data_IF_123892745394
#
_entry.id   IF_123892745394
#
_cell.length_a   1.000
_cell.length_b   1.000
_cell.length_c   1.000
_cell.angle_alpha   90.00
_cell.angle_beta   90.00
_cell.angle_gamma   90.00
#
_symmetry.space_group_name_H-M   'P 1'
#
loop_
_entity.id
_entity.type
_entity.pdbx_description
1 polymer ?
#
# COMPACT_ATOMS: atom_id res chain seq x y z
N UNK A 1 14.62 49.55 30.16
CA UNK A 1 13.18 48.43 29.49
C UNK A 1 12.89 48.50 28.15
N UNK A 2 13.70 48.89 27.19
CA UNK A 2 13.49 48.76 25.69
C UNK A 2 14.26 47.30 25.21
N UNK A 3 15.58 46.60 26.57
CA UNK A 3 15.40 45.09 25.61
C UNK A 3 14.42 44.26 26.10
N UNK A 4 13.87 44.10 27.15
CA UNK A 4 12.53 42.87 27.24
C UNK A 4 11.64 43.04 26.66
N UNK A 5 11.20 44.64 26.19
CA UNK A 5 10.47 44.71 25.35
C UNK A 5 10.63 43.72 23.50
N UNK A 6 11.71 43.69 23.39
CA UNK A 6 12.31 43.23 22.29
C UNK A 6 11.80 41.85 22.41
N UNK A 7 12.44 40.99 23.37
CA UNK A 7 12.33 39.89 23.89
C UNK A 7 11.06 39.08 24.02
N UNK A 8 10.36 40.24 24.35
CA UNK A 8 8.64 39.45 24.27
C UNK A 8 7.74 39.45 22.64
N UNK A 9 8.84 40.64 22.12
CA UNK A 9 8.08 41.01 20.55
C UNK A 9 8.72 39.38 19.95
N UNK A 10 10.17 39.71 20.24
CA UNK A 10 10.81 37.96 19.22
C UNK A 10 9.78 36.64 19.85
N UNK A 11 9.80 36.99 20.73
CA UNK A 11 8.85 35.65 21.69
C UNK A 11 7.57 35.70 20.94
N UNK A 12 6.95 36.30 20.71
CA UNK A 12 5.16 36.46 20.27
C UNK A 12 5.29 36.63 18.90
N UNK A 13 6.34 36.66 17.98
CA UNK A 13 6.88 36.98 16.74
C UNK A 13 7.37 35.17 16.12
N UNK A 14 7.73 34.39 17.31
CA UNK A 14 8.24 33.19 17.29
C UNK A 14 6.74 32.32 17.20
N UNK A 15 5.88 32.91 18.08
CA UNK A 15 4.92 32.20 18.30
C UNK A 15 3.76 32.11 17.18
N UNK A 16 4.03 32.99 16.46
CA UNK A 16 2.96 33.58 15.36
C UNK A 16 3.59 32.65 13.54
N UNK A 17 4.59 31.88 13.93
CA UNK A 17 5.69 31.31 12.94
C UNK A 17 5.16 29.74 12.77
N UNK A 18 4.29 29.45 13.70
CA UNK A 18 3.75 28.08 13.50
C UNK A 18 2.83 28.26 12.49
N UNK A 19 3.07 27.71 11.43
CA UNK A 19 2.18 27.68 10.43
C UNK A 19 1.37 26.34 10.38
N UNK A 20 0.07 26.89 10.94
CA UNK A 20 -1.10 25.96 10.79
C UNK A 20 -1.32 25.71 9.41
N UNK A 21 -0.56 24.67 9.01
CA UNK A 21 -1.00 24.19 7.49
C UNK A 21 -2.83 23.75 7.91
N UNK A 22 -3.49 24.65 7.67
CA UNK A 22 -5.33 24.44 6.54
C UNK A 22 -5.16 23.31 5.83
N UNK A 23 -5.48 22.34 6.35
CA UNK A 23 -6.02 21.84 5.40
C UNK A 23 -7.53 21.62 4.46
N UNK A 24 -7.19 22.09 3.50
CA UNK A 24 -8.57 22.66 2.76
C UNK A 24 -8.92 21.18 2.04
N UNK A 25 -10.02 20.24 2.70
CA UNK A 25 -10.38 19.50 2.96
C UNK A 25 -11.47 19.57 1.60
N UNK A 26 -11.62 19.13 0.18
CA UNK A 26 -12.63 19.58 -0.53
C UNK A 26 -13.19 17.64 -1.02
N UNK A 27 -14.27 17.89 -1.15
CA UNK A 27 -15.03 16.31 -1.35
C UNK A 27 -14.69 16.49 -3.11
N UNK A 28 -14.40 15.45 -3.87
CA UNK A 28 -13.91 15.08 -5.05
C UNK A 28 -14.54 14.85 -5.39
N UNK A 29 -15.56 13.73 -4.72
CA UNK A 29 -16.65 12.96 -5.75
C UNK A 29 -18.18 13.27 -5.37
N UNK A 30 -19.38 13.12 -5.69
CA UNK A 30 -20.54 12.90 -4.95
C UNK A 30 -21.31 11.65 -5.48
N UNK A 31 -21.49 10.75 -4.09
CA UNK A 31 -22.11 9.60 -3.95
C UNK A 31 -23.08 9.37 -5.49
N UNK A 32 -23.17 9.97 -6.34
CA UNK A 32 -24.21 9.75 -7.45
C UNK A 32 -23.20 8.80 -8.72
N UNK A 33 -21.72 9.67 -9.01
CA UNK A 33 -21.00 9.17 -9.24
C UNK A 33 -20.07 8.17 -9.55
N UNK A 34 -19.93 7.42 -8.19
CA UNK A 34 -19.24 6.50 -7.95
C UNK A 34 -20.14 5.21 -7.59
N UNK A 35 -19.37 3.94 -8.31
CA UNK A 35 -20.12 2.47 -8.04
C UNK A 35 -20.92 2.20 -6.82
N UNK A 36 -20.13 2.56 -5.82
CA UNK A 36 -20.24 2.36 -4.36
C UNK A 36 -19.47 3.17 -3.19
N UNK A 37 -20.03 4.27 -2.07
CA UNK A 37 -19.88 4.33 -1.31
C UNK A 37 -18.49 4.21 -0.09
N UNK A 38 -18.41 2.71 -0.01
CA UNK A 38 -17.59 2.50 0.20
C UNK A 38 -16.21 2.03 -0.10
N UNK A 39 -15.19 2.84 -0.22
CA UNK A 39 -13.99 2.56 -0.69
C UNK A 39 -13.40 1.84 0.12
N UNK A 40 -12.21 0.81 -0.43
CA UNK A 40 -11.81 -0.29 -0.01
C UNK A 40 -9.83 -0.24 -0.56
N UNK A 41 -9.89 0.63 -1.87
CA UNK A 41 -8.70 1.05 -2.03
C UNK A 41 -8.37 2.08 -2.71
N UNK A 42 -7.21 3.01 -2.61
CA UNK A 42 -6.85 3.65 -3.67
C UNK A 42 -5.62 3.11 -4.16
N UNK A 43 -5.39 3.85 -5.53
CA UNK A 43 -4.11 3.65 -5.82
C UNK A 43 -4.14 4.45 -7.41
N UNK A 44 -2.56 5.61 -7.14
CA UNK A 44 -2.30 6.37 -8.17
C UNK A 44 -1.60 5.52 -9.39
N UNK A 45 -1.96 6.22 -10.28
CA UNK A 45 -0.72 5.66 -11.69
C UNK A 45 0.03 7.03 -11.77
N UNK A 46 0.79 7.34 -12.98
CA UNK A 46 1.85 7.51 -13.35
C UNK A 46 1.66 8.43 -14.51
N UNK A 47 0.35 8.76 -14.96
CA UNK A 47 -0.36 9.98 -15.27
C UNK A 47 -1.22 10.38 -14.05
N UNK A 48 -1.51 10.19 -13.26
CA UNK A 48 -2.17 10.98 -11.87
C UNK A 48 -3.68 10.19 -11.68
N UNK A 49 -4.01 9.49 -12.62
CA UNK A 49 -5.24 8.60 -12.42
C UNK A 49 -5.22 8.49 -11.04
N UNK A 50 -6.69 8.75 -10.50
CA UNK A 50 -6.91 7.96 -8.98
C UNK A 50 -7.81 6.39 -9.28
N UNK A 51 -7.04 5.45 -9.15
CA UNK A 51 -8.17 4.13 -9.02
C UNK A 51 -8.65 3.66 -7.96
N UNK A 52 -10.06 3.86 -7.73
CA UNK A 52 -10.55 3.58 -6.43
C UNK A 52 -11.61 2.51 -6.56
N UNK A 53 -11.11 1.67 -6.01
CA UNK A 53 -11.44 0.24 -5.39
C UNK A 53 -13.07 0.44 -4.57
N UNK A 54 -14.14 -0.22 -4.66
CA UNK A 54 -15.08 -0.48 -3.74
C UNK A 54 -15.83 -1.63 -3.29
N UNK A 55 -16.70 -1.48 -2.45
CA UNK A 55 -17.53 -2.76 -2.35
C UNK A 55 -18.18 -3.35 -3.44
N UNK A 56 -18.17 -2.17 -4.49
CA UNK A 56 -19.61 -3.04 -5.72
C UNK A 56 -18.59 -1.86 -7.06
N UNK A 57 -17.61 -2.59 -7.09
CA UNK A 57 -17.13 -1.51 -8.30
C UNK A 57 -15.40 -1.48 -8.60
N UNK A 58 -14.92 -0.79 -9.69
CA UNK A 58 -14.08 -0.34 -9.84
C UNK A 58 -14.54 0.66 -10.33
N UNK A 59 -13.18 2.23 -9.86
CA UNK A 59 -13.93 3.61 -10.55
C UNK A 59 -12.45 4.01 -11.16
N UNK A 60 -12.31 4.77 -12.04
CA UNK A 60 -11.15 5.95 -12.16
C UNK A 60 -11.50 7.20 -12.75
N UNK A 61 -10.83 7.83 -11.76
CA UNK A 61 -10.85 9.63 -11.41
C UNK A 61 -9.13 10.16 -12.06
N UNK A 62 -10.17 10.90 -12.52
CA UNK A 62 -8.91 11.96 -13.53
C UNK A 62 -8.54 13.39 -13.16
N UNK A 63 -9.61 13.93 -12.08
CA UNK A 63 -9.41 14.71 -11.39
C UNK A 63 -11.03 15.86 -11.60
N UNK A 64 -11.46 15.54 -13.07
CA UNK A 64 -12.51 15.92 -13.38
C UNK A 64 -14.09 15.00 -13.76
N UNK A 65 -13.84 13.69 -14.08
CA UNK A 65 -14.57 12.90 -14.50
C UNK A 65 -14.56 11.67 -13.61
N UNK A 66 -15.59 10.62 -13.54
CA UNK A 66 -15.13 9.26 -12.90
C UNK A 66 -15.91 8.62 -14.25
N UNK A 67 -14.85 7.22 -14.15
CA UNK A 67 -15.20 6.21 -15.28
C UNK A 67 -15.53 5.42 -14.28
N UNK A 68 -16.48 4.46 -14.04
CA UNK A 68 -17.17 3.10 -13.57
C UNK A 68 -16.41 2.45 -14.50
N UNK A 69 -16.08 0.91 -14.11
CA UNK A 69 -15.49 -0.18 -14.56
C UNK A 69 -16.53 -1.35 -13.87
N UNK A 70 -17.34 -1.68 -13.77
CA UNK A 70 -18.07 -3.10 -12.77
C UNK A 70 -18.15 -4.26 -13.80
N UNK A 71 -17.79 -5.23 -13.25
CA UNK A 71 -18.55 -6.49 -13.84
C UNK A 71 -19.96 -6.47 -14.53
N UNK A 72 -19.27 -6.65 -15.65
CA UNK A 72 -20.91 -7.40 -16.74
C UNK A 72 -20.51 -8.99 -17.29
N UNK A 73 -22.20 -9.33 -17.35
CA UNK A 73 -21.69 -10.39 -18.03
C UNK A 73 -20.59 -10.96 -19.53
N UNK A 74 -19.29 -10.38 -19.88
CA UNK A 74 -18.99 -11.00 -20.48
C UNK A 74 -17.59 -11.31 -20.22
N UNK A 75 -16.56 -11.82 -20.85
CA UNK A 75 -15.78 -12.47 -20.45
C UNK A 75 -14.37 -11.44 -20.24
N UNK A 76 -14.34 -10.25 -20.70
CA UNK A 76 -13.45 -8.82 -20.66
C UNK A 76 -13.82 -8.41 -18.90
N UNK A 77 -14.34 -8.82 -18.17
CA UNK A 77 -14.41 -8.16 -16.91
C UNK A 77 -13.77 -8.51 -15.51
N UNK A 78 -13.45 -7.78 -14.73
CA UNK A 78 -12.86 -8.64 -13.62
C UNK A 78 -13.54 -9.54 -13.22
N UNK A 79 -12.63 -10.28 -12.35
CA UNK A 79 -13.51 -11.98 -11.72
C UNK A 79 -14.49 -10.87 -10.34
N UNK A 80 -15.00 -10.15 -9.84
CA UNK A 80 -16.05 -9.57 -9.08
C UNK A 80 -16.14 -8.18 -9.03
N UNK A 81 -17.17 -8.05 -8.46
CA UNK A 81 -17.24 -5.94 -7.95
C UNK A 81 -16.44 -5.98 -6.67
N UNK A 82 -16.18 -6.57 -5.26
CA UNK A 82 -15.96 -6.33 -4.40
C UNK A 82 -14.48 -6.45 -4.90
N UNK A 83 -13.87 -5.06 -4.62
CA UNK A 83 -12.25 -4.93 -4.76
C UNK A 83 -11.52 -4.71 -3.63
N UNK A 84 -10.44 -6.04 -3.64
CA UNK A 84 -10.09 -5.76 -2.08
C UNK A 84 -8.72 -4.91 -1.65
N UNK A 85 -8.23 -4.83 -3.31
CA UNK A 85 -6.96 -4.14 -3.09
C UNK A 85 -6.19 -3.84 -4.98
N UNK A 86 -5.77 -2.62 -5.12
CA UNK A 86 -5.15 -2.13 -6.56
C UNK A 86 -3.58 -2.04 -6.40
N UNK A 87 -2.48 -2.51 -7.34
CA UNK A 87 -1.12 -1.92 -7.48
C UNK A 87 -1.03 -1.94 -8.65
N UNK A 88 -0.78 -0.56 -9.46
CA UNK A 88 -0.41 -0.44 -10.29
C UNK A 88 1.74 -0.80 -10.64
N UNK A 89 1.66 -1.46 -11.52
CA UNK A 89 3.12 -2.33 -11.70
C UNK A 89 3.72 -1.47 -12.63
N UNK A 90 3.05 -0.34 -13.52
CA UNK A 90 4.07 0.56 -14.57
C UNK A 90 3.54 0.09 -15.91
N UNK A 91 3.60 0.66 -16.69
CA UNK A 91 3.23 0.26 -18.27
C UNK A 91 2.11 -0.13 -18.72
N UNK A 92 0.96 0.90 -17.81
CA UNK A 92 -0.62 0.43 -18.14
C UNK A 92 -0.56 -0.73 -17.76
N UNK A 93 -0.15 -1.25 -16.26
CA UNK A 93 -0.75 -2.85 -16.14
C UNK A 93 -0.77 -2.65 -14.55
N UNK A 94 -2.38 -2.85 -14.30
CA UNK A 94 -2.89 -2.75 -12.85
C UNK A 94 -3.02 -4.41 -12.40
N UNK A 95 -3.30 -4.43 -11.56
CA UNK A 95 -3.52 -5.95 -10.52
C UNK A 95 -4.50 -5.14 -9.72
N UNK A 96 -5.96 -6.31 -9.66
CA UNK A 96 -6.79 -5.82 -9.24
C UNK A 96 -7.29 -7.08 -8.28
N UNK A 97 -7.24 -7.12 -7.20
CA UNK A 97 -7.55 -7.94 -6.26
C UNK A 97 -9.38 -7.97 -6.03
N UNK A 98 -9.88 -9.29 -6.26
CA UNK A 98 -11.33 -9.43 -5.91
C UNK A 98 -11.86 -10.61 -5.01
N UNK A 99 -12.86 -10.44 -4.44
CA UNK A 99 -12.49 -11.51 -3.48
C UNK A 99 -12.96 -13.28 -4.83
N UNK A 100 -12.81 -12.78 -5.44
CA UNK A 100 -13.04 -14.39 -6.17
C UNK A 100 -11.98 -14.27 -7.02
N UNK A 101 -10.37 -13.42 -6.99
CA UNK A 101 -9.00 -14.19 -7.67
C UNK A 101 -8.93 -12.35 -8.15
N UNK A 102 -7.45 -12.86 -8.42
CA UNK A 102 -6.73 -11.72 -8.81
C UNK A 102 -6.87 -11.69 -10.15
N UNK A 103 -6.88 -10.10 -11.15
CA UNK A 103 -6.94 -9.62 -11.97
C UNK A 103 -5.85 -9.00 -12.78
N UNK A 104 -5.25 -9.28 -13.90
CA UNK A 104 -4.06 -8.38 -14.37
C UNK A 104 -5.33 -7.77 -15.59
N UNK A 105 -5.37 -6.80 -15.46
CA UNK A 105 -5.92 -5.80 -16.27
C UNK A 105 -4.36 -4.75 -17.12
N UNK A 106 -4.60 -5.14 -18.72
CA UNK A 106 -3.44 -4.61 -19.41
C UNK A 106 -4.70 -2.88 -20.19
N UNK A 107 -4.45 -1.78 -19.47
CA UNK A 107 -4.89 -0.92 -20.05
C UNK A 107 -4.49 -0.36 -21.31
N UNK A 108 -3.42 -0.83 -22.36
CA UNK A 108 -3.37 -0.15 -23.29
C UNK A 108 -3.96 -0.93 -24.42
N UNK A 109 -3.99 -2.55 -23.93
CA UNK A 109 -4.57 -3.19 -24.82
C UNK A 109 -6.09 -3.35 -24.34
N UNK A 110 -6.66 -3.10 -23.25
CA UNK A 110 -7.89 -2.78 -22.54
C UNK A 110 -8.25 -4.79 -22.27
N UNK A 111 -7.30 -5.70 -22.39
CA UNK A 111 -7.43 -7.25 -22.09
C UNK A 111 -7.55 -7.41 -19.95
N UNK A 112 -8.07 -8.44 -19.86
CA UNK A 112 -8.11 -8.63 -18.32
C UNK A 112 -7.54 -10.29 -18.16
N UNK A 113 -6.46 -10.73 -17.74
CA UNK A 113 -6.28 -12.16 -17.63
C UNK A 113 -6.56 -12.26 -15.90
N UNK A 114 -7.23 -13.42 -15.91
CA UNK A 114 -7.52 -13.72 -14.11
C UNK A 114 -6.61 -14.67 -13.65
N UNK A 115 -6.85 -15.29 -12.41
CA UNK A 115 -5.83 -15.97 -12.06
C UNK A 115 -6.38 -16.31 -10.72
N UNK A 116 -7.04 -17.19 -11.08
CA UNK A 116 -8.42 -18.01 -9.87
C UNK A 116 -6.97 -18.76 -9.14
N UNK A 117 -5.97 -19.43 -9.15
CA UNK A 117 -5.40 -20.08 -7.93
C UNK A 117 -5.30 -18.60 -7.00
N UNK A 118 -5.57 -17.75 -7.26
CA UNK A 118 -5.33 -16.38 -5.92
C UNK A 118 -6.93 -16.45 -5.62
N UNK A 119 -7.42 -16.68 -4.44
CA UNK A 119 -9.15 -16.41 -4.03
C UNK A 119 -8.52 -16.48 -2.67
N UNK A 120 -9.54 -15.55 -2.23
CA UNK A 120 -9.56 -15.23 -0.62
C UNK A 120 -8.51 -13.90 -0.46
N UNK A 121 -8.51 -13.55 1.03
CA UNK A 121 -7.35 -12.55 0.98
C UNK A 121 -6.40 -13.28 1.23
N UNK A 122 -5.09 -12.06 0.33
CA UNK A 122 -4.28 -12.24 0.38
C UNK A 122 -3.29 -10.81 0.46
N UNK A 123 -2.35 -10.79 0.66
CA UNK A 123 -1.30 -9.52 0.74
C UNK A 123 -0.80 -9.54 -0.52
N UNK A 124 -0.86 -8.08 -1.31
CA UNK A 124 0.19 -7.74 -2.58
C UNK A 124 0.84 -6.43 -2.54
N UNK A 125 1.49 -6.87 -2.92
CA UNK A 125 2.62 -5.19 -3.03
C UNK A 125 3.57 -5.68 -4.16
N UNK A 126 3.82 -4.24 -4.76
CA UNK A 126 5.33 -3.80 -5.68
C UNK A 126 6.42 -3.95 -5.31
N UNK A 127 7.57 -3.82 -5.62
CA UNK A 127 9.09 -3.11 -5.71
C UNK A 127 9.03 -2.23 -6.73
N UNK A 128 10.20 -1.68 -6.61
CA UNK A 128 10.71 0.17 -7.36
C UNK A 128 10.51 -0.19 -9.20
N UNK A 129 10.74 -1.50 -9.02
CA UNK A 129 10.81 -2.33 -10.70
C UNK A 129 9.72 -2.77 -11.00
N UNK A 130 8.13 -2.40 -10.71
CA UNK A 130 7.11 -2.75 -11.02
C UNK A 130 7.04 -4.82 -10.99
N UNK A 131 8.08 -5.50 -10.09
CA UNK A 131 7.21 -6.99 -9.90
C UNK A 131 6.49 -6.94 -9.07
N UNK A 132 5.37 -7.69 -9.02
CA UNK A 132 4.29 -7.66 -7.93
C UNK A 132 5.05 -9.21 -7.31
N UNK A 133 4.56 -8.40 -5.73
CA UNK A 133 4.41 -9.63 -4.88
C UNK A 133 3.35 -10.06 -4.20
N UNK A 134 3.19 -11.23 -3.26
CA UNK A 134 1.56 -11.80 -3.18
C UNK A 134 2.11 -12.56 -1.89
N UNK A 135 1.43 -12.46 -0.97
CA UNK A 135 1.46 -13.45 0.03
C UNK A 135 0.04 -14.18 0.60
N UNK A 136 0.07 -15.33 0.37
CA UNK A 136 -1.71 -15.86 0.69
C UNK A 136 -1.33 -17.14 1.30
N UNK A 137 0.11 -17.69 1.48
CA UNK A 137 0.00 -19.07 2.05
C UNK A 137 1.17 -18.66 3.02
N UNK A 138 1.41 -19.54 4.47
CA UNK A 138 2.19 -19.23 5.71
C UNK A 138 3.42 -19.32 5.49
N UNK A 139 4.01 -20.15 4.03
CA UNK A 139 5.76 -20.71 3.99
C UNK A 139 6.49 -19.84 2.62
N UNK A 140 5.06 -19.10 1.84
CA UNK A 140 5.82 -18.63 0.65
C UNK A 140 5.53 -17.62 0.00
N UNK A 141 6.45 -16.97 -0.56
CA UNK A 141 5.64 -15.25 -1.11
C UNK A 141 5.75 -15.81 -2.92
N UNK A 142 4.97 -15.43 -3.67
CA UNK A 142 5.08 -15.71 -4.67
C UNK A 142 4.99 -14.13 -5.72
N UNK A 143 6.11 -14.54 -6.88
CA UNK A 143 6.35 -13.06 -7.78
C UNK A 143 5.73 -13.13 -8.85
N UNK A 144 5.43 -12.23 -9.34
CA UNK A 144 4.72 -12.63 -11.25
C UNK A 144 6.45 -12.18 -11.82
N UNK A 145 6.55 -13.15 -12.49
CA UNK A 145 7.74 -13.58 -13.61
C UNK A 145 7.80 -12.80 -14.66
N UNK A 146 7.97 -11.90 -15.07
CA UNK A 146 7.13 -10.72 -15.99
C UNK A 146 7.66 -11.36 -17.46
N UNK A 147 9.01 -12.14 -17.87
CA UNK A 147 9.58 -12.43 -19.00
C UNK A 147 9.24 -13.87 -19.04
N UNK A 148 8.06 -14.49 -18.36
CA UNK A 148 7.60 -16.13 -18.47
C UNK A 148 6.27 -15.67 -18.13
N UNK A 149 6.01 -15.24 -18.15
CA UNK A 149 3.91 -14.66 -17.87
C UNK A 149 3.30 -15.50 -16.67
N UNK A 150 4.48 -15.63 -15.85
CA UNK A 150 3.91 -16.43 -15.14
C UNK A 150 3.88 -16.40 -13.33
N UNK A 151 3.34 -16.98 -12.63
CA UNK A 151 3.86 -17.05 -10.87
C UNK A 151 4.56 -17.90 -10.87
N UNK A 152 5.71 -17.53 -9.92
CA UNK A 152 7.05 -18.30 -9.58
C UNK A 152 7.02 -18.16 -7.53
N UNK A 153 7.09 -19.31 -6.54
CA UNK A 153 7.28 -18.93 -5.36
C UNK A 153 8.40 -19.18 -5.24
N UNK A 154 8.86 -18.41 -3.77
CA UNK A 154 9.85 -18.44 -2.89
C UNK A 154 9.35 -19.38 -1.63
N UNK A 155 10.14 -19.93 -1.17
CA UNK A 155 10.00 -20.51 -0.22
C UNK A 155 10.02 -19.76 1.32
N UNK A 156 9.73 -19.24 1.89
CA UNK A 156 9.87 -19.11 2.95
C UNK A 156 9.36 -19.66 4.25
N UNK A 157 10.20 -19.61 5.69
CA UNK A 157 9.94 -20.49 6.77
C UNK A 157 9.48 -19.57 7.93
N UNK A 158 8.51 -19.63 8.55
CA UNK A 158 7.92 -19.10 10.00
C UNK A 158 7.19 -17.39 9.38
N UNK A 159 6.35 -17.98 8.70
CA UNK A 159 5.47 -16.47 8.13
C UNK A 159 4.14 -17.20 8.69
N UNK A 160 3.43 -17.01 9.53
CA UNK A 160 1.82 -17.53 9.90
C UNK A 160 1.24 -16.11 9.25
N UNK A 161 0.63 -16.81 8.05
CA UNK A 161 -0.73 -15.86 7.28
C UNK A 161 -1.55 -14.81 8.38
N UNK A 162 -2.00 -15.58 9.58
CA UNK A 162 -2.75 -15.13 10.01
C UNK A 162 -2.30 -13.83 11.55
N UNK A 163 -0.90 -13.64 11.13
CA UNK A 163 -0.13 -12.60 12.02
C UNK A 163 0.35 -11.77 11.32
N UNK A 164 0.45 -11.77 10.09
CA UNK A 164 0.75 -10.58 8.97
C UNK A 164 -0.27 -9.46 9.26
N UNK A 165 0.29 -8.13 9.90
CA UNK A 165 -0.80 -7.07 9.81
C UNK A 165 -0.49 -6.25 8.68
N UNK A 166 0.69 -6.07 8.26
CA UNK A 166 1.25 -5.69 6.56
C UNK A 166 2.74 -6.13 5.97
N UNK A 167 2.19 -6.10 4.60
CA UNK A 167 3.28 -6.02 3.95
C UNK A 167 3.38 -5.34 2.83
N UNK A 168 5.18 -4.94 2.68
CA UNK A 168 5.35 -3.65 2.18
C UNK A 168 6.80 -3.88 1.69
N UNK A 169 7.07 -2.97 0.50
CA UNK A 169 8.51 -2.84 0.01
C UNK A 169 8.71 -1.29 -0.40
N UNK A 170 10.09 -0.91 0.69
CA UNK A 170 10.22 0.28 1.04
C UNK A 170 11.38 1.05 0.06
N UNK A 171 11.58 2.06 -0.20
CA UNK A 171 12.35 2.89 -1.12
C UNK A 171 13.78 2.46 -1.85
N UNK A 172 14.67 1.55 -0.75
CA UNK A 172 15.63 0.54 -0.64
C UNK A 172 15.25 -0.92 -1.39
N UNK A 173 13.81 -0.84 -2.07
CA UNK A 173 14.10 -2.07 -2.38
C UNK A 173 14.11 -3.39 -1.50
N UNK A 174 13.51 -3.45 -0.39
CA UNK A 174 13.48 -3.98 0.73
C UNK A 174 11.92 -4.60 1.22
N UNK A 175 11.82 -6.02 1.38
CA UNK A 175 10.56 -6.33 1.44
C UNK A 175 10.28 -6.50 3.29
N UNK A 176 9.00 -6.17 3.62
CA UNK A 176 8.82 -6.02 5.06
C UNK A 176 7.47 -6.41 5.27
N UNK A 177 7.17 -7.70 6.51
CA UNK A 177 6.35 -8.79 6.41
C UNK A 177 6.67 -8.28 8.01
N UNK A 178 5.26 -7.22 8.28
CA UNK A 178 5.23 -6.90 9.67
C UNK A 178 3.92 -7.65 9.96
N UNK A 179 4.29 -7.99 11.57
CA UNK A 179 3.33 -9.56 11.75
C UNK A 179 3.10 -8.70 13.64
N UNK A 180 2.47 -9.65 13.74
CA UNK A 180 1.68 -9.62 15.41
C UNK A 180 2.94 -9.39 16.37
N UNK A 181 3.58 -8.47 17.18
CA UNK A 181 4.75 -8.66 18.14
C UNK A 181 6.14 -8.75 17.12
N UNK A 182 6.18 -8.72 15.74
CA UNK A 182 7.74 -9.20 14.97
C UNK A 182 7.79 -8.50 13.67
N UNK A 183 8.55 -8.51 13.24
CA UNK A 183 9.03 -8.13 11.87
C UNK A 183 9.75 -8.78 11.26
N UNK A 184 9.79 -9.35 9.53
CA UNK A 184 10.92 -9.61 8.78
C UNK A 184 11.47 -8.66 7.79
N UNK A 185 12.64 -8.71 7.66
CA UNK A 185 12.86 -7.66 6.22
C UNK A 185 14.11 -8.66 5.40
N UNK A 186 13.73 -8.59 3.91
CA UNK A 186 14.55 -9.08 2.96
C UNK A 186 14.95 -8.03 2.08
N UNK A 187 16.42 -7.96 1.88
CA UNK A 187 16.72 -7.74 0.46
C UNK A 187 15.72 -8.03 -1.13
N UNK A 188 15.38 -7.82 -2.02
CA UNK A 188 15.12 -8.35 -2.85
C UNK A 188 16.10 -8.17 -3.98
N UNK A 189 16.35 -9.87 -4.64
CA UNK A 189 17.60 -9.58 -5.77
C UNK A 189 17.00 -10.40 -6.49
N UNK A 190 17.27 -9.37 -7.81
CA UNK A 190 16.73 -10.14 -9.72
C UNK A 190 17.88 -10.38 -10.12
N UNK A 191 18.00 -11.44 -10.73
CA UNK A 191 18.88 -11.66 -11.77
C UNK A 191 18.83 -10.92 -13.72
N UNK A 192 19.56 -10.65 -13.50
CA UNK A 192 19.19 -9.72 -14.90
C UNK A 192 19.35 -10.64 -15.87
N UNK A 193 19.39 -11.61 -16.19
CA UNK A 193 19.68 -12.73 -17.50
C UNK A 193 18.51 -13.45 -17.31
N UNK A 194 18.25 -14.40 -16.32
CA UNK A 194 16.57 -14.58 -15.98
C UNK A 194 15.71 -14.29 -15.36
N UNK A 195 15.68 -13.09 -15.27
CA UNK A 195 14.69 -12.20 -14.78
C UNK A 195 14.38 -13.04 -13.15
N UNK A 196 14.54 -14.30 -12.55
CA UNK A 196 14.67 -14.36 -11.45
C UNK A 196 14.80 -13.53 -9.79
N UNK A 197 13.51 -13.73 -8.95
CA UNK A 197 14.01 -12.98 -7.60
C UNK A 197 14.53 -13.82 -6.67
N UNK A 198 14.90 -13.70 -5.35
CA UNK A 198 15.66 -14.28 -4.26
C UNK A 198 15.58 -13.34 -3.16
N UNK A 199 14.84 -14.27 -2.22
CA UNK A 199 14.86 -13.27 -0.94
C UNK A 199 16.02 -13.52 0.11
N UNK A 200 16.52 -12.59 0.86
CA UNK A 200 17.80 -12.16 1.54
C UNK A 200 17.55 -12.07 2.73
N UNK A 201 17.39 -12.81 3.79
CA UNK A 201 16.92 -12.50 5.26
C UNK A 201 17.99 -10.99 5.75
N UNK A 202 17.33 -10.12 6.38
CA UNK A 202 17.82 -8.79 7.30
C UNK A 202 17.70 -9.30 8.30
N UNK A 203 18.96 -8.52 9.48
CA UNK A 203 18.64 -8.38 10.93
C UNK A 203 17.97 -7.11 10.43
N UNK A 204 16.64 -6.37 11.43
CA UNK A 204 16.33 -5.20 11.92
C UNK A 204 16.04 -5.26 12.85
N UNK A 205 15.66 -3.94 13.89
CA UNK A 205 15.31 -3.55 14.61
C UNK A 205 13.46 -3.99 15.13
N UNK A 206 13.14 -4.40 15.62
CA UNK A 206 11.75 -4.51 15.70
C UNK A 206 10.86 -3.05 15.65
N UNK A 207 10.10 -2.88 14.61
CA UNK A 207 9.16 -1.28 14.96
C UNK A 207 8.55 -1.14 15.80
N UNK A 208 7.79 -2.60 16.53
CA UNK A 208 7.10 -2.09 17.81
C UNK A 208 6.86 -3.51 18.34
N UNK A 209 6.42 -3.02 19.68
CA UNK A 209 6.43 -4.31 20.84
C UNK A 209 5.26 -4.87 21.09
N UNK A 210 3.86 -4.14 20.56
CA UNK A 210 2.66 -4.05 20.96
C UNK A 210 1.99 -4.15 19.50
N UNK A 211 0.80 -4.49 20.01
CA UNK A 211 -0.29 -5.04 19.19
C UNK A 211 -1.04 -4.02 18.53
N UNK A 212 -0.55 -4.06 17.18
CA UNK A 212 -1.24 -3.10 16.37
C UNK A 212 -2.52 -3.48 15.77
N UNK A 213 -3.04 -1.88 15.78
CA UNK A 213 -5.05 -1.81 15.14
C UNK A 213 -4.67 -1.73 13.77
N UNK A 214 -4.00 -0.74 13.30
CA UNK A 214 -3.67 -0.24 11.96
C UNK A 214 -2.74 0.50 11.42
N UNK A 215 -1.40 -0.08 10.16
CA UNK A 215 -0.51 -0.15 9.34
C UNK A 215 -0.49 0.37 8.26
N UNK A 216 -0.18 1.50 8.04
CA UNK A 216 -0.12 1.86 6.27
C UNK A 216 1.75 2.42 6.08
N UNK A 217 1.85 2.51 4.82
CA UNK A 217 3.72 3.09 4.58
C UNK A 217 3.56 4.24 3.56
N UNK A 218 4.36 4.71 3.56
CA UNK A 218 5.35 5.66 2.34
C UNK A 218 6.47 4.64 1.79
N UNK A 219 7.57 5.53 0.89
CA UNK A 219 8.47 4.63 0.99
C UNK A 219 10.10 5.05 2.03
N UNK A 220 9.86 5.88 2.43
CA UNK A 220 10.17 6.14 3.44
C UNK A 220 10.23 5.82 5.26
N UNK A 221 8.85 5.58 5.31
CA UNK A 221 8.17 5.44 6.72
C UNK A 221 6.58 4.72 6.83
N UNK A 222 6.82 3.73 7.51
CA UNK A 222 5.78 2.98 8.30
C UNK A 222 5.15 3.76 9.43
N UNK A 223 3.93 4.41 9.51
CA UNK A 223 3.06 4.63 10.25
C UNK A 223 2.34 3.18 10.90
N UNK A 224 1.94 3.74 12.17
CA UNK A 224 1.09 2.66 12.69
C UNK A 224 0.38 3.35 13.63
N UNK A 225 -0.86 2.61 14.27
CA UNK A 225 -1.47 2.97 15.45
C UNK A 225 -1.63 1.71 16.34
N UNK A 226 -1.22 1.67 17.25
CA UNK A 226 -1.31 0.70 18.84
C UNK A 226 -2.60 0.89 19.40
N UNK A 227 -2.97 -0.16 20.60
CA UNK A 227 -4.02 -0.79 21.05
C UNK A 227 -4.32 1.09 22.20
N UNK A 228 -3.53 1.62 22.36
CA UNK A 228 -3.96 2.71 23.26
C UNK A 228 -4.25 4.15 22.18
N UNK A 229 -4.47 3.77 21.04
CA UNK A 229 -4.62 4.66 19.82
C UNK A 229 -3.29 5.48 19.86
N UNK A 230 -2.45 5.65 19.99
CA UNK A 230 -0.71 6.07 19.65
C UNK A 230 -0.44 5.99 18.30
N UNK A 231 -0.69 6.91 18.09
CA UNK A 231 -0.11 7.35 16.15
C UNK A 231 2.13 7.16 16.58
N UNK A 232 2.60 6.14 15.68
CA UNK A 232 3.71 6.53 15.52
C UNK A 232 4.43 6.35 14.07
N UNK A 233 5.39 6.59 13.85
CA UNK A 233 5.96 6.81 12.88
C UNK A 233 7.22 5.78 13.03
N UNK A 234 7.74 4.73 12.09
CA UNK A 234 9.17 4.13 11.73
C UNK A 234 10.02 4.86 10.90
N UNK A 235 10.94 5.56 11.09
CA UNK A 235 11.70 5.75 9.85
C UNK A 235 12.70 4.52 9.57
N UNK A 236 12.23 4.36 8.27
CA UNK A 236 13.04 2.93 7.97
C UNK A 236 14.52 3.17 7.70
N UNK A 237 14.58 4.62 7.13
CA UNK A 237 16.39 4.43 6.87
C UNK A 237 17.44 4.59 8.20
N UNK A 238 16.86 4.86 9.68
CA UNK A 238 17.46 5.24 10.68
C UNK A 238 16.96 4.34 11.58
N UNK A 239 15.47 3.52 11.22
CA UNK A 239 15.25 2.28 12.06
C UNK A 239 14.88 3.00 13.35
N UNK A 240 14.32 3.70 13.57
CA UNK A 240 13.82 4.78 14.65
C UNK A 240 12.61 5.44 14.81
N UNK A 241 11.67 5.02 16.00
CA UNK A 241 10.79 5.00 16.34
C UNK A 241 10.12 6.40 16.78
N UNK A 242 9.46 7.45 16.56
CA UNK A 242 8.41 8.58 16.45
C UNK A 242 7.26 8.73 16.58
N UNK A 243 7.06 9.56 18.61
CA UNK A 243 5.31 9.50 18.49
C UNK A 243 4.94 10.47 18.30
N UNK A 244 3.77 10.58 17.51
CA UNK A 244 3.27 11.80 16.77
C UNK A 244 2.28 11.89 17.45
N UNK A 245 0.98 11.14 17.91
CA UNK A 245 -0.10 11.36 18.45
C UNK A 245 -1.39 10.58 19.05
N UNK A 246 -2.02 11.01 20.20
CA UNK A 246 -2.71 9.97 20.44
C UNK A 246 -3.89 10.45 20.42
N UNK A 247 -4.57 9.30 19.28
CA UNK A 247 -5.95 9.68 18.62
C UNK A 247 -7.16 9.25 19.63
N UNK A 248 -6.86 9.03 21.04
CA UNK A 248 -7.74 7.93 21.68
C UNK A 248 -8.80 9.12 22.44
N UNK A 249 -8.66 10.62 22.04
CA UNK A 249 -9.79 11.34 22.91
C UNK A 249 -10.08 12.60 22.06
#
# INVERSE_FOLDING_TARGET
MGKQLVFILFFFLNLLIHNAYAYNLKQVADKEYMSNSSITSLCQDERGLMWIGTCDGLNIYDGQEIEEFKTRDKEDYLSGNLIDNIVYTGEDIYWIQTYYGLNRLNRKTNTITHYNEFQKLFFMNKDSHGNLFIIQDSNCIYYYHKKEGVFKKINITGIPISDIVNFFIDGNNRMWVVMKGYNRCYDIQQEAASGDITLLPQKTNLIYQTSLIYCFNDEQSLYYIDKEFNFYAFHIPTQKNEFIANLGK
#
